data_IF_104169785086
#
_entry.id   IF_104169785086
#
_cell.length_a   1.000
_cell.length_b   1.000
_cell.length_c   1.000
_cell.angle_alpha   90.00
_cell.angle_beta   90.00
_cell.angle_gamma   90.00
#
_symmetry.space_group_name_H-M   'P 1'
#
loop_
_entity.id
_entity.type
_entity.pdbx_description
1 polymer ?
#
# COMPACT_ATOMS: atom_id res chain seq x y z
N UNK A 1 -36.42 42.77 -6.86
CA UNK A 1 -35.84 43.70 -7.26
C UNK A 1 -34.15 43.47 -6.92
N UNK A 2 -32.89 43.66 -7.83
CA UNK A 2 -31.70 43.23 -7.38
C UNK A 2 -31.14 44.70 -6.14
N UNK A 3 -30.56 44.54 -4.87
CA UNK A 3 -30.23 45.24 -4.23
C UNK A 3 -28.85 45.56 -4.94
N UNK A 4 -28.55 47.04 -5.54
CA UNK A 4 -27.47 47.15 -5.69
C UNK A 4 -26.28 47.34 -4.56
N UNK A 5 -25.63 46.35 -4.70
CA UNK A 5 -24.33 46.29 -3.92
C UNK A 5 -23.15 47.59 -3.77
N UNK A 6 -23.01 48.35 -3.14
CA UNK A 6 -21.98 49.23 -3.24
C UNK A 6 -20.91 48.66 -3.31
N UNK A 7 -19.57 49.34 -4.57
CA UNK A 7 -18.57 49.09 -4.99
C UNK A 7 -17.59 49.98 -4.79
N UNK A 8 -16.62 50.09 -3.32
CA UNK A 8 -15.68 51.38 -3.04
C UNK A 8 -14.43 51.10 -4.32
N UNK A 9 -14.31 51.97 -5.26
CA UNK A 9 -13.32 52.07 -6.28
C UNK A 9 -12.20 53.20 -5.57
N UNK A 10 -10.83 52.58 -5.63
CA UNK A 10 -9.68 53.29 -5.00
C UNK A 10 -9.20 53.34 -6.25
N UNK A 11 -8.79 54.47 -7.21
CA UNK A 11 -7.64 55.41 -8.02
C UNK A 11 -6.36 55.27 -7.26
N UNK A 12 -5.34 54.18 -8.30
CA UNK A 12 -4.25 54.12 -7.83
C UNK A 12 -3.18 54.71 -8.55
N UNK A 13 -2.08 55.47 -8.18
CA UNK A 13 -1.17 56.09 -9.21
C UNK A 13 -0.57 55.14 -9.47
N UNK A 14 -0.26 55.11 -10.88
CA UNK A 14 0.51 53.85 -11.97
C UNK A 14 1.62 53.79 -11.62
N UNK A 15 2.69 55.01 -11.45
CA UNK A 15 3.87 54.90 -11.23
C UNK A 15 4.58 54.68 -9.96
N UNK A 16 3.89 54.81 -9.00
CA UNK A 16 4.28 54.31 -7.39
C UNK A 16 3.27 53.11 -7.09
N UNK A 17 2.29 53.10 -7.07
CA UNK A 17 1.84 52.10 -5.94
C UNK A 17 1.35 50.99 -7.04
N UNK A 18 2.01 50.72 -8.63
CA UNK A 18 1.48 49.53 -8.64
C UNK A 18 1.66 48.46 -8.54
N UNK A 19 3.19 48.06 -8.16
CA UNK A 19 3.57 47.08 -8.01
C UNK A 19 3.32 46.31 -6.29
N UNK A 20 3.02 47.11 -5.62
CA UNK A 20 2.65 46.91 -4.12
C UNK A 20 0.92 46.65 -4.07
N UNK A 21 0.40 47.47 -5.46
CA UNK A 21 -1.12 47.12 -5.11
C UNK A 21 -1.34 45.84 -6.23
N UNK A 22 -0.62 45.10 -7.06
CA UNK A 22 -0.42 43.73 -7.58
C UNK A 22 0.22 42.89 -6.92
N UNK A 23 0.61 42.85 -5.45
CA UNK A 23 1.59 42.01 -4.66
C UNK A 23 0.40 42.06 -3.81
N UNK A 24 -0.54 42.70 -3.06
CA UNK A 24 -1.14 42.72 -2.53
C UNK A 24 -2.48 42.24 -2.47
N UNK A 25 -3.34 42.31 -4.46
CA UNK A 25 -3.89 41.18 -4.61
C UNK A 25 -4.01 39.84 -4.91
N UNK A 26 -2.46 39.93 -5.45
CA UNK A 26 -2.14 38.17 -5.54
C UNK A 26 -1.91 38.11 -4.13
N UNK A 27 -1.68 38.33 -3.02
CA UNK A 27 -2.16 38.05 -1.89
C UNK A 27 -2.85 37.69 -1.28
N UNK A 28 -3.79 38.74 -1.28
CA UNK A 28 -5.46 38.40 -1.04
C UNK A 28 -5.95 37.38 -2.08
N UNK A 29 -5.88 36.97 -3.32
CA UNK A 29 -6.31 35.92 -4.13
C UNK A 29 -5.92 34.80 -3.29
N UNK A 30 -4.45 34.60 -2.74
CA UNK A 30 -4.12 33.41 -2.57
C UNK A 30 -4.39 33.06 -0.94
N UNK A 31 -5.13 34.38 -0.54
CA UNK A 31 -5.13 34.06 0.90
C UNK A 31 -6.76 34.12 0.81
N UNK A 32 -8.18 34.63 -0.24
CA UNK A 32 -8.53 34.31 -0.37
C UNK A 32 -10.21 32.99 -0.19
N UNK A 33 -10.00 32.59 1.02
CA UNK A 33 -11.51 31.20 1.24
C UNK A 33 -12.66 31.17 0.47
N UNK A 34 -12.87 30.88 -0.30
CA UNK A 34 -14.34 30.42 -0.89
C UNK A 34 -15.21 30.30 0.29
N UNK A 35 -16.30 30.81 0.46
CA UNK A 35 -17.15 30.58 1.57
C UNK A 35 -18.41 30.04 0.86
N UNK A 36 -18.50 29.00 0.57
CA UNK A 36 -19.50 27.81 0.51
C UNK A 36 -18.90 26.25 0.49
N UNK A 37 -18.17 25.70 1.01
CA UNK A 37 -17.49 24.56 0.38
C UNK A 37 -16.38 24.49 1.25
N UNK A 38 -15.32 23.58 1.65
CA UNK A 38 -14.15 23.71 1.98
C UNK A 38 -12.76 23.02 1.50
N UNK A 39 -12.77 24.77 0.35
CA UNK A 39 -11.89 24.46 -0.57
C UNK A 39 -10.20 24.58 0.40
N UNK A 40 -9.14 23.92 0.02
CA UNK A 40 -8.39 24.71 0.43
C UNK A 40 -7.82 24.95 -0.45
N UNK A 41 -6.86 26.38 -0.47
CA UNK A 41 -5.86 27.20 -1.61
C UNK A 41 -5.28 25.87 -2.58
N UNK A 42 -5.91 26.28 -3.77
CA UNK A 42 -5.39 25.19 -4.95
C UNK A 42 -4.13 25.72 -5.17
N UNK A 43 -3.31 27.05 -4.71
CA UNK A 43 -2.00 27.00 -4.63
C UNK A 43 -1.35 25.96 -3.75
N UNK A 44 -1.40 25.39 -2.95
CA UNK A 44 -0.43 24.48 -2.43
C UNK A 44 -1.22 23.05 -1.78
N UNK A 45 -1.47 22.60 -3.00
CA UNK A 45 -2.09 21.26 -3.66
C UNK A 45 -1.34 20.23 -3.13
N UNK A 46 -1.21 19.71 -1.95
CA UNK A 46 0.36 18.75 -1.41
C UNK A 46 0.25 17.72 -2.35
N UNK A 47 -0.62 17.06 -3.29
CA UNK A 47 -0.62 16.40 -4.26
C UNK A 47 -0.04 16.52 -5.65
N UNK A 48 0.63 17.70 -5.43
CA UNK A 48 1.28 18.29 -7.05
C UNK A 48 2.81 18.96 -6.25
N UNK A 49 3.87 18.66 -7.29
CA UNK A 49 5.07 18.99 -7.18
C UNK A 49 5.73 20.41 -7.87
N UNK A 50 6.53 20.85 -7.51
CA UNK A 50 7.03 22.31 -8.18
C UNK A 50 7.15 21.91 -9.81
N UNK A 51 6.57 22.69 -10.73
CA UNK A 51 6.84 23.03 -11.65
C UNK A 51 8.34 23.25 -12.69
N UNK A 52 9.49 22.32 -13.23
CA UNK A 52 10.52 23.32 -13.54
C UNK A 52 10.43 22.70 -15.17
N UNK A 53 11.06 23.88 -15.72
CA UNK A 53 11.61 24.11 -17.01
C UNK A 53 12.63 23.55 -17.49
N UNK A 54 13.20 22.41 -17.94
CA UNK A 54 14.68 22.53 -18.64
C UNK A 54 15.13 23.92 -19.87
N UNK A 55 16.27 23.55 -20.15
CA UNK A 55 17.22 25.03 -20.87
C UNK A 55 16.19 25.04 -22.17
N UNK A 56 15.51 23.94 -23.15
CA UNK A 56 15.21 24.37 -23.86
C UNK A 56 13.33 24.75 -24.02
N UNK A 57 13.04 24.93 -22.84
CA UNK A 57 11.56 25.14 -22.37
C UNK A 57 10.90 24.50 -21.94
N UNK A 58 11.37 22.80 -22.41
CA UNK A 58 10.22 21.73 -22.09
C UNK A 58 9.87 21.49 -20.70
N UNK A 59 8.51 20.90 -20.77
CA UNK A 59 8.50 20.95 -18.90
C UNK A 59 9.07 19.36 -18.68
N UNK A 60 10.37 19.30 -17.76
CA UNK A 60 10.85 17.92 -17.53
C UNK A 60 11.32 18.03 -15.73
N UNK A 61 11.23 16.66 -15.30
CA UNK A 61 11.25 16.75 -13.88
C UNK A 61 12.35 14.88 -14.00
N UNK A 62 13.43 15.20 -13.15
CA UNK A 62 14.24 13.69 -12.95
C UNK A 62 13.45 12.83 -12.35
N UNK A 63 12.89 12.02 -12.10
CA UNK A 63 12.67 11.44 -10.91
C UNK A 63 13.37 10.91 -9.76
N UNK A 64 14.31 11.04 -9.46
CA UNK A 64 15.27 10.91 -8.31
C UNK A 64 15.18 12.88 -7.89
N UNK A 65 14.99 13.72 -8.49
CA UNK A 65 14.76 14.95 -7.78
C UNK A 65 13.57 14.95 -7.42
N UNK A 66 12.63 15.05 -8.12
CA UNK A 66 11.11 14.49 -7.81
C UNK A 66 10.89 13.84 -6.13
N UNK A 67 11.58 12.22 -6.18
CA UNK A 67 11.07 12.24 -5.05
C UNK A 67 11.86 12.50 -3.37
N UNK A 68 13.14 13.27 -4.55
CA UNK A 68 13.25 13.97 -2.93
C UNK A 68 12.80 15.01 -2.21
N UNK A 69 11.50 15.92 -3.38
CA UNK A 69 11.12 16.82 -2.82
C UNK A 69 9.72 16.28 -2.60
N UNK A 70 9.47 15.02 -2.63
CA UNK A 70 8.25 14.20 -1.92
C UNK A 70 8.07 14.12 -0.80
N UNK A 71 6.94 14.92 -0.10
CA UNK A 71 6.63 14.57 1.54
C UNK A 71 5.44 13.90 1.84
N UNK A 72 5.22 13.17 2.76
CA UNK A 72 3.84 12.30 2.79
C UNK A 72 3.69 13.14 4.11
N UNK A 73 2.41 13.89 4.00
CA UNK A 73 0.97 14.46 4.77
C UNK A 73 0.25 13.03 5.25
N UNK A 74 -0.50 13.33 6.54
CA UNK A 74 -1.54 12.17 7.38
C UNK A 74 -2.91 13.10 6.82
N UNK A 75 -3.58 12.38 5.79
CA UNK A 75 -4.75 12.43 5.99
C UNK A 75 -5.72 11.81 6.95
N UNK A 76 -6.58 11.93 7.42
CA UNK A 76 -7.46 11.42 8.37
C UNK A 76 -8.35 10.17 7.80
N UNK A 77 -8.85 10.32 6.14
CA UNK A 77 -9.41 9.67 5.56
C UNK A 77 -8.58 9.21 4.75
N UNK A 78 -7.49 8.90 4.59
CA UNK A 78 -6.52 8.05 3.13
C UNK A 78 -7.12 6.68 3.29
N UNK A 79 -7.60 5.68 2.73
CA UNK A 79 -7.76 4.64 2.75
C UNK A 79 -7.26 3.72 2.76
N UNK A 80 -5.81 3.37 2.63
CA UNK A 80 -5.27 2.54 3.13
C UNK A 80 -3.93 2.57 4.04
N UNK A 81 -3.36 1.73 4.95
CA UNK A 81 -2.97 1.82 5.99
C UNK A 81 -2.46 0.43 5.89
N UNK A 82 -0.75 0.28 6.03
CA UNK A 82 0.37 1.51 5.87
C UNK A 82 0.26 1.81 4.59
N UNK A 83 1.18 2.94 4.25
CA UNK A 83 1.34 4.08 3.50
C UNK A 83 2.43 3.31 2.62
N UNK A 84 2.76 2.65 1.20
CA UNK A 84 4.10 2.38 1.05
C UNK A 84 4.27 3.10 -0.14
N UNK A 85 3.82 4.04 -0.88
CA UNK A 85 4.25 4.56 -2.28
C UNK A 85 5.54 5.28 -1.53
N UNK A 86 5.98 5.68 -0.62
CA UNK A 86 6.63 6.83 -0.18
C UNK A 86 8.43 6.05 -0.54
N UNK A 87 7.75 4.82 0.80
CA UNK A 87 9.34 4.05 0.78
C UNK A 87 9.35 3.23 -0.55
N UNK A 88 8.51 2.83 -1.30
CA UNK A 88 8.81 2.48 -2.26
C UNK A 88 9.65 3.38 -3.47
N UNK A 89 9.00 4.06 -3.60
CA UNK A 89 9.76 4.73 -4.90
C UNK A 89 11.08 5.99 -4.16
N UNK A 90 11.09 5.86 -3.05
CA UNK A 90 13.00 5.92 -2.53
C UNK A 90 13.76 4.76 -2.57
N UNK A 91 13.31 3.39 -2.54
CA UNK A 91 14.11 2.55 -2.70
C UNK A 91 14.38 1.98 -4.55
N UNK A 92 13.35 2.72 -5.16
CA UNK A 92 13.57 2.98 -6.48
C UNK A 92 14.86 3.98 -7.10
N UNK A 93 14.73 4.43 -6.36
CA UNK A 93 16.38 5.82 -6.62
C UNK A 93 17.35 5.18 -5.86
N UNK A 94 17.76 4.07 -5.14
CA UNK A 94 18.29 3.16 -4.69
C UNK A 94 19.35 2.35 -6.19
N UNK A 95 18.28 1.56 -6.28
CA UNK A 95 18.15 0.66 -7.43
C UNK A 95 18.12 0.54 -8.92
N UNK A 96 17.41 1.89 -9.21
CA UNK A 96 17.70 2.26 -10.86
C UNK A 96 17.44 3.68 -10.92
N UNK A 97 17.23 4.60 -12.35
CA UNK A 97 16.97 5.80 -12.55
C UNK A 97 15.23 6.53 -12.11
N UNK A 98 14.56 5.35 -12.76
CA UNK A 98 13.05 5.80 -12.53
C UNK A 98 12.42 4.56 -12.55
N UNK A 99 11.47 4.30 -12.65
CA UNK A 99 10.25 3.62 -12.85
C UNK A 99 10.29 2.25 -13.71
N UNK A 100 10.53 3.05 -14.52
CA UNK A 100 10.62 1.84 -15.93
C UNK A 100 12.07 1.20 -16.01
N UNK A 101 13.10 2.11 -15.41
CA UNK A 101 14.15 1.29 -15.59
C UNK A 101 14.65 0.01 -14.22
N UNK A 102 13.34 0.26 -13.15
CA UNK A 102 13.36 -0.97 -12.53
C UNK A 102 12.54 -2.00 -13.04
N UNK A 103 11.43 -1.54 -13.47
CA UNK A 103 10.63 -2.90 -14.28
C UNK A 103 11.53 -3.29 -15.01
N UNK A 104 12.63 -2.83 -15.65
CA UNK A 104 13.53 -3.79 -16.56
C UNK A 104 14.67 -4.36 -15.95
N UNK A 105 15.22 -4.38 -14.96
CA UNK A 105 15.64 -4.64 -14.34
C UNK A 105 14.86 -6.10 -13.56
N UNK A 106 13.96 -5.76 -12.89
CA UNK A 106 13.28 -6.49 -12.38
C UNK A 106 12.63 -7.92 -13.67
N UNK A 107 12.13 -7.96 -14.75
CA UNK A 107 12.00 -8.64 -15.82
C UNK A 107 13.65 -9.48 -15.86
N UNK A 108 14.30 -9.10 -15.49
CA UNK A 108 15.46 -9.39 -16.44
C UNK A 108 16.06 -10.72 -14.82
N UNK A 109 15.48 -9.97 -13.75
CA UNK A 109 16.16 -10.99 -11.93
C UNK A 109 14.93 -12.03 -11.84
N UNK A 110 13.96 -11.89 -12.49
CA UNK A 110 12.65 -12.63 -12.07
C UNK A 110 12.23 -13.74 -12.91
N UNK A 111 13.12 -14.02 -14.20
CA UNK A 111 12.88 -15.10 -14.93
C UNK A 111 11.58 -15.40 -15.35
N UNK A 112 10.51 -14.68 -15.31
CA UNK A 112 9.22 -14.52 -15.62
C UNK A 112 9.48 -14.93 -17.28
N UNK A 113 8.69 -15.66 -17.93
CA UNK A 113 8.53 -16.61 -18.81
C UNK A 113 8.00 -15.36 -19.76
N UNK A 114 8.72 -15.09 -21.12
CA UNK A 114 8.37 -14.19 -21.87
C UNK A 114 6.92 -14.34 -22.60
N UNK A 115 6.56 -12.84 -22.44
CA UNK A 115 4.96 -13.18 -23.04
C UNK A 115 4.02 -13.46 -21.42
N UNK A 116 4.50 -13.54 -20.58
CA UNK A 116 3.96 -13.09 -19.25
C UNK A 116 3.02 -12.32 -18.75
N UNK A 117 1.64 -11.61 -18.94
CA UNK A 117 0.82 -10.47 -18.46
C UNK A 117 1.04 -9.67 -17.41
N UNK A 118 2.17 -10.39 -16.41
CA UNK A 118 2.32 -9.38 -15.39
C UNK A 118 3.61 -8.57 -15.40
N UNK A 119 4.50 -9.25 -16.96
CA UNK A 119 5.51 -8.01 -17.51
C UNK A 119 4.48 -7.04 -18.28
N UNK A 120 3.91 -7.69 -19.23
CA UNK A 120 3.11 -6.05 -19.76
C UNK A 120 2.30 -4.92 -18.66
N UNK A 121 1.65 -5.71 -17.28
CA UNK A 121 1.35 -5.22 -16.85
C UNK A 121 1.58 -4.12 -15.29
N UNK A 122 3.26 -4.64 -15.29
CA UNK A 122 3.80 -4.40 -14.41
C UNK A 122 5.03 -3.39 -15.53
N UNK A 123 4.54 -3.33 -16.65
CA UNK A 123 5.22 -2.17 -17.85
C UNK A 123 4.61 -0.92 -17.75
N UNK A 124 3.24 -1.47 -17.84
CA UNK A 124 2.34 -0.43 -18.13
C UNK A 124 2.05 0.66 -16.50
N UNK A 125 2.61 -0.29 -15.36
CA UNK A 125 2.43 0.61 -14.39
C UNK A 125 3.78 1.69 -14.36
N UNK A 126 4.35 0.88 -14.45
CA UNK A 126 6.13 1.88 -14.36
C UNK A 126 5.79 3.36 -15.18
N UNK A 127 5.57 3.02 -16.20
CA UNK A 127 5.03 4.12 -17.38
C UNK A 127 4.05 5.05 -16.07
N UNK A 128 3.36 4.55 -16.17
CA UNK A 128 2.28 5.57 -15.38
C UNK A 128 2.80 6.33 -14.11
N UNK A 129 3.81 5.82 -13.15
CA UNK A 129 4.27 6.15 -12.08
C UNK A 129 5.43 7.13 -12.98
N UNK A 130 6.14 7.04 -14.31
CA UNK A 130 7.23 7.92 -14.28
C UNK A 130 6.64 9.09 -15.43
N UNK A 131 5.39 8.70 -15.77
CA UNK A 131 4.36 10.29 -16.25
C UNK A 131 4.36 10.95 -15.02
N UNK A 132 3.38 10.22 -14.36
CA UNK A 132 3.01 11.31 -12.99
C UNK A 132 4.00 11.99 -12.40
N UNK A 133 4.82 11.31 -12.08
CA UNK A 133 6.23 11.53 -11.51
C UNK A 133 6.80 12.99 -12.02
N UNK A 134 7.17 13.02 -13.71
CA UNK A 134 8.16 13.78 -14.29
C UNK A 134 7.48 14.65 -15.36
N UNK A 135 6.46 13.90 -15.66
CA UNK A 135 5.73 14.81 -16.46
C UNK A 135 4.68 15.91 -15.76
N UNK A 136 3.82 14.80 -15.11
CA UNK A 136 2.59 15.48 -14.64
C UNK A 136 2.54 16.67 -13.45
N UNK A 137 4.12 15.88 -12.96
CA UNK A 137 4.75 16.99 -11.46
C UNK A 137 3.80 16.62 -10.47
N UNK A 138 3.16 15.11 -10.47
CA UNK A 138 2.10 14.87 -8.97
C UNK A 138 3.01 14.31 -8.04
N UNK A 139 2.83 14.84 -6.53
CA UNK A 139 2.79 14.18 -5.27
C UNK A 139 2.29 12.64 -5.01
N UNK A 140 2.74 11.95 -5.61
CA UNK A 140 2.13 10.66 -5.83
C UNK A 140 2.10 9.97 -4.48
N UNK A 141 3.00 10.08 -3.47
CA UNK A 141 3.01 10.14 -2.07
C UNK A 141 1.67 10.13 -1.69
N UNK A 142 1.17 10.79 -1.54
CA UNK A 142 -0.39 11.61 -1.27
C UNK A 142 -2.02 11.40 -1.75
N UNK A 143 -1.33 10.43 -3.29
CA UNK A 143 -2.50 10.26 -4.04
C UNK A 143 -2.67 8.83 -3.78
N UNK A 144 -4.30 8.78 -3.17
CA UNK A 144 -4.72 6.83 -3.16
C UNK A 144 -4.73 6.33 -4.43
N UNK A 145 -5.12 6.76 -5.26
CA UNK A 145 -4.88 5.53 -6.29
C UNK A 145 -3.25 5.93 -7.18
N UNK A 146 -2.40 5.86 -6.32
CA UNK A 146 -1.00 5.94 -6.39
C UNK A 146 -0.15 4.92 -5.86
N UNK A 147 -0.82 5.40 -3.97
CA UNK A 147 -0.86 3.85 -3.33
C UNK A 147 -1.30 2.68 -3.62
N UNK A 148 -2.04 2.82 -4.39
CA UNK A 148 -2.53 1.18 -5.06
C UNK A 148 -1.97 0.79 -6.21
N UNK A 149 -2.01 1.45 -7.25
CA UNK A 149 -0.73 1.09 -7.92
C UNK A 149 0.53 0.77 -7.49
N UNK A 150 1.09 1.22 -6.83
CA UNK A 150 2.80 0.81 -6.03
C UNK A 150 2.16 -0.82 -5.02
N UNK A 151 1.21 -0.36 -4.84
CA UNK A 151 0.79 -1.75 -3.96
C UNK A 151 0.54 -3.07 -4.87
N UNK A 152 -0.05 -2.96 -6.10
CA UNK A 152 -0.31 -3.94 -7.29
C UNK A 152 1.28 -4.12 -8.15
N UNK A 153 2.26 -3.40 -8.32
CA UNK A 153 3.77 -3.41 -8.48
C UNK A 153 4.11 -4.31 -7.40
N UNK A 154 3.76 -4.53 -6.31
CA UNK A 154 4.59 -4.61 -4.75
C UNK A 154 3.71 -6.51 -5.02
N UNK A 155 2.57 -6.73 -5.26
CA UNK A 155 1.85 -7.94 -5.18
C UNK A 155 2.54 -8.62 -6.48
N UNK A 156 2.40 -8.00 -7.56
CA UNK A 156 3.02 -8.60 -8.77
C UNK A 156 4.86 -9.23 -8.42
N UNK A 157 5.40 -8.26 -8.16
CA UNK A 157 6.88 -8.57 -7.37
C UNK A 157 6.71 -10.24 -6.67
N UNK A 158 6.16 -9.81 -5.50
CA UNK A 158 6.00 -10.94 -4.67
C UNK A 158 5.55 -12.39 -5.08
N UNK A 159 4.37 -11.72 -5.85
CA UNK A 159 3.18 -13.28 -6.64
C UNK A 159 4.88 -14.48 -7.26
N UNK A 160 5.84 -13.65 -7.84
CA UNK A 160 6.65 -14.02 -8.88
C UNK A 160 7.87 -14.93 -8.13
N UNK A 161 8.04 -14.32 -6.88
CA UNK A 161 9.32 -14.69 -6.09
C UNK A 161 9.59 -15.89 -5.31
N UNK A 162 8.68 -16.85 -5.32
CA UNK A 162 9.09 -18.47 -5.52
C UNK A 162 9.27 -19.01 -6.57
N UNK A 163 7.77 -18.65 -7.40
CA UNK A 163 7.63 -19.73 -8.68
C UNK A 163 7.12 -18.77 -9.61
N UNK A 164 8.49 -18.36 -10.77
CA UNK A 164 8.14 -16.96 -11.58
C UNK A 164 7.25 -17.69 -13.09
N UNK A 165 6.82 -18.92 -13.15
CA UNK A 165 6.12 -19.63 -14.48
C UNK A 165 4.32 -19.79 -13.82
N UNK A 166 4.35 -19.89 -12.21
CA UNK A 166 3.21 -20.46 -11.65
C UNK A 166 3.01 -19.39 -10.27
N UNK A 167 2.39 -17.80 -10.85
CA UNK A 167 2.18 -17.12 -9.72
C UNK A 167 1.57 -17.31 -8.65
N UNK A 168 1.60 -17.00 -7.06
CA UNK A 168 0.70 -17.02 -6.15
C UNK A 168 -0.03 -16.18 -5.84
N UNK A 169 -1.03 -15.50 -5.68
CA UNK A 169 -1.71 -14.16 -5.66
C UNK A 169 -2.61 -14.70 -4.29
N UNK A 170 -2.21 -15.42 -2.86
CA UNK A 170 -3.07 -16.41 -2.15
C UNK A 170 -2.97 -14.71 -1.28
N UNK A 171 -1.73 -14.07 -0.97
CA UNK A 171 -1.60 -12.58 -0.33
C UNK A 171 -2.31 -11.90 -0.57
N UNK A 172 -2.76 -11.15 -1.80
CA UNK A 172 -3.56 -9.89 -2.83
C UNK A 172 -4.48 -8.88 -1.90
N UNK A 173 -5.07 -9.72 -1.02
CA UNK A 173 -5.89 -9.11 0.28
C UNK A 173 -5.06 -8.02 0.80
N UNK A 174 -3.92 -8.93 1.29
CA UNK A 174 -3.17 -8.07 2.41
C UNK A 174 -2.21 -6.43 1.48
N UNK A 175 -1.69 -6.89 0.64
CA UNK A 175 -1.36 -5.48 0.07
C UNK A 175 -2.19 -4.93 -0.92
N UNK A 176 -4.00 -5.21 -1.57
CA UNK A 176 -4.60 -4.42 -1.73
C UNK A 176 -5.49 -3.20 -1.07
N UNK A 177 -5.71 -3.51 0.42
CA UNK A 177 -6.63 -3.23 0.90
C UNK A 177 -7.87 -3.48 0.91
N UNK A 178 -8.42 -3.61 0.26
CA UNK A 178 -9.81 -3.88 -1.10
C UNK A 178 -10.79 -4.88 0.02
N UNK A 179 -11.71 -4.25 0.50
CA UNK A 179 -12.86 -5.18 1.45
C UNK A 179 -13.41 -6.24 0.25
N UNK A 180 -12.95 -5.64 -0.74
CA UNK A 180 -13.95 -6.68 -2.21
C UNK A 180 -12.87 -8.20 -2.18
N UNK A 181 -13.06 -9.40 -1.79
CA UNK A 181 -12.99 -10.30 -2.02
C UNK A 181 -12.91 -10.96 -3.38
N UNK A 182 -11.94 -11.73 -3.69
CA UNK A 182 -11.90 -12.49 -5.36
C UNK A 182 -13.36 -13.63 -5.15
N UNK A 183 -14.28 -13.16 -6.02
CA UNK A 183 -15.53 -13.40 -6.39
C UNK A 183 -16.67 -11.82 -6.04
N UNK A 184 -16.48 -11.28 -6.33
CA UNK A 184 -17.21 -10.07 -6.18
C UNK A 184 -18.18 -9.81 -4.94
N UNK A 185 -17.70 -10.79 -3.90
CA UNK A 185 -18.10 -10.50 -2.68
C UNK A 185 -17.50 -8.94 -1.92
N UNK A 186 -19.04 -8.52 -1.56
CA UNK A 186 -18.45 -7.13 -0.62
C UNK A 186 -18.29 -7.41 0.86
N UNK A 187 -17.04 -7.27 1.47
CA UNK A 187 -16.98 -7.70 2.86
C UNK A 187 -16.45 -6.27 3.19
N UNK A 188 -17.36 -6.09 4.63
CA UNK A 188 -17.10 -4.95 5.49
C UNK A 188 -16.02 -5.14 6.19
N UNK A 189 -15.08 -4.03 5.92
CA UNK A 189 -13.72 -4.11 6.63
C UNK A 189 -13.40 -4.41 7.87
N UNK A 190 -14.43 -3.38 8.57
CA UNK A 190 -14.84 -3.73 10.04
C UNK A 190 -15.41 -4.85 10.71
N UNK A 191 -15.75 -5.38 10.13
CA UNK A 191 -16.03 -7.30 10.21
C UNK A 191 -15.00 -8.36 10.77
N UNK A 192 -14.46 -7.82 9.11
CA UNK A 192 -12.72 -8.62 8.76
C UNK A 192 -11.76 -8.19 9.68
N UNK A 193 -11.89 -7.22 10.54
CA UNK A 193 -10.88 -6.60 11.87
C UNK A 193 -11.93 -7.48 12.91
N UNK A 194 -12.62 -7.44 13.00
CA UNK A 194 -13.58 -7.98 14.43
C UNK A 194 -13.31 -9.93 14.41
N UNK A 195 -13.42 -10.24 13.03
CA UNK A 195 -13.25 -11.55 13.26
C UNK A 195 -11.39 -12.04 13.35
N UNK A 196 -10.92 -11.46 12.64
CA UNK A 196 -9.29 -11.07 12.75
C UNK A 196 -9.03 -10.99 14.38
N UNK A 197 -9.25 -9.91 14.63
CA UNK A 197 -9.22 -9.80 16.69
C UNK A 197 -9.92 -11.15 17.55
N UNK A 198 -11.04 -11.75 16.68
CA UNK A 198 -11.63 -13.00 17.53
C UNK A 198 -10.60 -13.98 17.33
N UNK A 199 -10.28 -14.44 16.10
CA UNK A 199 -9.24 -15.27 15.86
C UNK A 199 -7.95 -15.33 16.55
N UNK A 200 -7.20 -14.28 16.59
CA UNK A 200 -6.21 -13.88 16.84
C UNK A 200 -6.14 -13.72 18.96
N UNK A 201 -7.30 -13.50 19.36
CA UNK A 201 -7.40 -13.67 20.82
C UNK A 201 -7.74 -15.27 20.91
N UNK A 202 -8.20 -16.32 20.22
CA UNK A 202 -8.23 -17.35 20.14
C UNK A 202 -7.36 -18.23 20.11
N UNK A 203 -6.21 -17.77 19.34
CA UNK A 203 -5.02 -18.48 19.04
C UNK A 203 -4.21 -17.89 20.44
N UNK A 204 -4.20 -17.07 21.07
CA UNK A 204 -3.84 -16.79 21.83
C UNK A 204 -4.00 -17.94 23.35
N UNK A 205 -5.83 -17.68 23.45
CA UNK A 205 -6.18 -18.81 24.19
C UNK A 205 -5.95 -20.03 24.21
N UNK A 206 -5.52 -20.92 22.82
CA UNK A 206 -5.45 -22.09 22.74
C UNK A 206 -3.78 -22.25 22.85
N UNK A 207 -2.94 -21.26 22.62
CA UNK A 207 -0.77 -21.21 22.78
C UNK A 207 -1.53 -21.38 24.29
N UNK A 208 -2.10 -20.53 25.30
CA UNK A 208 -2.30 -20.50 26.76
C UNK A 208 -2.65 -21.83 26.94
N UNK A 209 -3.45 -22.41 26.55
CA UNK A 209 -4.14 -23.75 27.10
C UNK A 209 -3.09 -25.39 26.95
N UNK A 210 -2.35 -25.17 25.72
CA UNK A 210 -1.06 -26.00 25.34
C UNK A 210 -0.25 -25.90 26.76
N UNK A 211 0.39 -24.46 26.33
CA UNK A 211 2.06 -24.63 27.59
C UNK A 211 0.70 -25.12 28.75
N UNK A 212 -0.73 -24.72 29.64
CA UNK A 212 -0.84 -25.10 30.55
C UNK A 212 -0.46 -26.90 30.69
N UNK A 213 -1.05 -27.46 29.60
CA UNK A 213 -1.44 -28.92 29.04
C UNK A 213 0.16 -29.27 29.75
N UNK A 214 1.19 -28.62 28.97
CA UNK A 214 2.41 -29.58 29.08
C UNK A 214 3.04 -29.51 30.35
N UNK A 215 2.65 -27.84 31.34
CA UNK A 215 3.10 -27.82 32.72
C UNK A 215 2.64 -28.72 33.55
N UNK A 216 1.34 -29.00 33.58
CA UNK A 216 0.45 -30.36 34.20
C UNK A 216 0.78 -31.68 33.92
N UNK A 217 1.30 -31.72 32.57
CA UNK A 217 2.17 -33.40 32.50
C UNK A 217 3.50 -33.00 32.98
N UNK A 218 4.21 -32.43 33.13
CA UNK A 218 5.33 -32.18 33.80
C UNK A 218 5.20 -31.96 35.53
N UNK A 219 4.10 -31.89 35.78
CA UNK A 219 4.23 -31.68 37.30
C UNK A 219 3.30 -32.99 37.53
N UNK A 220 2.64 -33.98 36.86
CA UNK A 220 2.02 -34.90 37.22
C UNK A 220 2.97 -36.24 37.12
N UNK A 221 4.40 -35.91 36.56
CA UNK A 221 5.12 -37.08 36.29
C UNK A 221 5.53 -37.97 37.55
N UNK A 222 5.42 -36.85 38.67
CA UNK A 222 5.91 -37.13 39.81
C UNK A 222 5.58 -37.87 41.26
N UNK A 223 4.18 -38.75 40.98
CA UNK A 223 4.01 -39.77 42.07
C UNK A 223 3.16 -40.74 41.49
N UNK A 224 4.06 -41.91 42.07
CA UNK A 224 3.16 -43.07 41.65
C UNK A 224 3.17 -44.65 40.85
N UNK A 225 4.50 -44.68 40.63
CA UNK A 225 4.82 -46.11 40.31
C UNK A 225 4.74 -47.56 41.45
N UNK A 226 3.52 -47.68 41.84
CA UNK A 226 3.05 -48.84 43.13
C UNK A 226 3.38 -49.96 41.89
N UNK A 227 4.27 -50.97 42.20
CA UNK A 227 4.21 -51.75 41.78
C UNK A 227 3.22 -52.82 42.14
N UNK A 228 2.08 -53.27 40.58
CA UNK A 228 0.97 -54.49 40.74
C UNK A 228 1.62 -55.22 39.89
N UNK A 229 1.96 -56.34 39.70
CA UNK A 229 1.85 -57.75 39.46
C UNK A 229 0.74 -58.02 39.21
N UNK A 230 0.45 -58.33 37.93
CA UNK A 230 -0.91 -59.55 38.03
C UNK A 230 -0.74 -59.92 36.46
N UNK A 231 -0.55 -61.58 36.80
CA UNK A 231 0.50 -62.37 35.43
C UNK A 231 -0.77 -63.39 35.40
N UNK A 232 -0.68 -63.60 33.76
CA UNK A 232 -1.98 -64.57 33.40
C UNK A 232 -2.69 -63.72 32.30
N UNK A 233 -2.96 -64.41 31.21
CA UNK A 233 -2.83 -65.92 30.40
C UNK A 233 -2.83 -66.16 29.07
N UNK A 234 -2.26 -67.20 28.74
CA UNK A 234 -1.60 -67.39 27.41
C UNK A 234 -2.94 -67.90 26.46
N UNK A 235 -2.82 -67.54 25.40
CA UNK A 235 -4.24 -68.14 24.16
C UNK A 235 -3.72 -68.03 22.66
N UNK A 236 -2.90 -68.47 22.39
CA UNK A 236 -3.08 -68.82 20.49
C UNK A 236 -3.00 -70.14 20.34
N UNK A 237 -2.62 -70.16 19.11
CA UNK A 237 -2.72 -69.45 17.56
C UNK A 237 -4.05 -70.40 16.82
N UNK A 238 -3.92 -70.34 15.77
CA UNK A 238 -4.31 -70.26 14.02
C UNK A 238 -4.84 -69.69 13.27
N UNK A 239 -4.34 -68.69 12.30
CA UNK A 239 -4.12 -69.41 10.84
C UNK A 239 -4.97 -68.73 9.85
N UNK A 240 -5.32 -68.13 8.76
CA UNK A 240 -4.17 -68.43 7.66
C UNK A 240 -4.79 -67.82 6.40
N UNK A 241 -4.18 -67.56 5.53
CA UNK A 241 -3.67 -66.66 4.55
C UNK A 241 -5.21 -66.59 3.46
N UNK A 242 -4.73 -65.59 2.71
CA UNK A 242 -5.28 -65.19 1.08
C UNK A 242 -5.00 -63.77 0.44
N UNK A 243 -4.54 -63.61 -0.69
CA UNK A 243 -4.05 -63.62 -1.84
C UNK A 243 -5.02 -64.21 -2.41
N UNK A 244 -5.47 -62.52 -3.76
CA UNK A 244 -6.11 -62.50 -4.68
C UNK A 244 -6.16 -60.90 -5.34
N UNK A 245 -5.24 -60.80 -6.34
CA UNK A 245 -5.28 -60.12 -7.24
C UNK A 245 -4.89 -58.32 -7.01
#
# INVERSE_FOLDING_TARGET
>A
MVNPRPVLVKQIDLATELDAFCEERIRLARASLAAAGSDTAVGDDVRTLSVHYAADGSRSRTFKGSVAEMFEVDFEDFPFAPRTCKSYCREITKLAECSMAQHLSWVQKSKIPDGDRAIHEDELLSRVIDMAVTYDGLCIVNLACFELIVRRKQLLAEAHVRNPGAPSYEGAEHFMGTGSRPGGAIVVRELVDHVADRMAADARILKEKRKQNEYRQLQGGGEGRGRGRGRGGRGGPQTSAAEGN
#
